data_IF_661313761407
#
_entry.id   IF_661313761407
#
_cell.length_a   1.000
_cell.length_b   1.000
_cell.length_c   1.000
_cell.angle_alpha   90.00
_cell.angle_beta   90.00
_cell.angle_gamma   90.00
#
_symmetry.space_group_name_H-M   'P 1'
#
loop_
_entity.id
_entity.type
_entity.pdbx_description
1 polymer ?
#
# COMPACT_ATOMS: atom_id res chain seq x y z
N UNK A 1 -28.28 -34.86 -46.38
CA UNK A 1 -27.74 -36.07 -46.67
C UNK A 1 -25.80 -35.88 -47.26
N UNK A 2 -25.02 -36.28 -46.93
CA UNK A 2 -24.31 -37.51 -45.37
C UNK A 2 -23.11 -37.06 -45.25
N UNK A 3 -22.57 -37.16 -44.15
CA UNK A 3 -22.73 -37.69 -43.13
C UNK A 3 -21.03 -37.51 -42.69
N UNK A 4 -21.20 -37.35 -40.95
CA UNK A 4 -19.72 -37.40 -40.17
C UNK A 4 -19.80 -39.00 -39.76
N UNK A 5 -18.69 -39.62 -40.63
CA UNK A 5 -18.23 -40.40 -39.64
C UNK A 5 -17.40 -41.01 -40.85
N UNK A 6 -15.80 -41.02 -41.04
CA UNK A 6 -15.18 -41.89 -41.49
C UNK A 6 -13.65 -42.03 -40.78
N UNK A 7 -13.77 -41.28 -39.07
CA UNK A 7 -12.59 -41.59 -38.19
C UNK A 7 -12.64 -42.97 -38.09
N UNK A 8 -11.86 -43.87 -38.76
CA UNK A 8 -11.17 -44.90 -38.52
C UNK A 8 -9.80 -45.27 -39.74
N UNK A 9 -9.06 -44.64 -39.07
CA UNK A 9 -7.28 -45.29 -39.81
C UNK A 9 -6.56 -44.89 -38.58
N UNK A 10 -5.73 -45.23 -37.81
CA UNK A 10 -4.38 -45.56 -36.58
C UNK A 10 -4.19 -45.10 -35.49
N UNK A 11 -4.80 -45.24 -34.95
CA UNK A 11 -4.27 -45.55 -33.60
C UNK A 11 -3.46 -46.59 -33.62
N UNK A 12 -2.16 -46.52 -32.74
CA UNK A 12 -1.10 -47.31 -32.39
C UNK A 12 0.32 -47.48 -33.27
N UNK A 13 0.95 -46.99 -32.53
CA UNK A 13 2.82 -48.08 -32.11
C UNK A 13 3.22 -46.93 -31.11
N UNK A 14 3.29 -47.21 -29.87
CA UNK A 14 4.25 -47.94 -29.03
C UNK A 14 5.97 -47.14 -28.99
N UNK A 15 5.60 -46.27 -28.00
CA UNK A 15 6.17 -46.76 -26.63
C UNK A 15 7.41 -47.25 -27.22
N UNK A 16 9.10 -46.83 -26.29
CA UNK A 16 10.72 -47.44 -25.84
C UNK A 16 10.90 -46.72 -25.16
N UNK A 17 11.52 -47.50 -24.25
CA UNK A 17 11.58 -46.86 -23.15
C UNK A 17 13.47 -46.63 -22.86
N UNK A 18 14.06 -45.87 -21.99
CA UNK A 18 15.30 -45.67 -21.15
C UNK A 18 16.46 -46.10 -22.38
N UNK A 19 17.22 -44.75 -22.47
CA UNK A 19 18.40 -44.91 -21.29
C UNK A 19 19.53 -43.53 -21.63
N UNK A 20 19.79 -43.30 -20.48
CA UNK A 20 20.94 -42.15 -19.88
C UNK A 20 22.38 -42.07 -21.23
N UNK A 21 22.62 -40.62 -20.88
CA UNK A 21 24.18 -39.97 -20.56
C UNK A 21 24.11 -38.41 -20.52
N UNK A 22 24.16 -39.03 -18.97
CA UNK A 22 25.06 -37.46 -18.37
C UNK A 22 26.16 -36.82 -18.83
N UNK A 23 26.02 -35.76 -19.75
CA UNK A 23 27.22 -35.29 -19.59
C UNK A 23 26.84 -33.89 -18.74
N UNK A 24 27.43 -33.29 -17.95
CA UNK A 24 27.16 -31.88 -16.99
C UNK A 24 28.14 -31.26 -17.96
N UNK A 25 27.79 -29.71 -18.12
CA UNK A 25 28.39 -28.76 -18.19
C UNK A 25 28.41 -27.73 -16.98
N UNK A 26 29.28 -27.02 -16.56
CA UNK A 26 29.21 -26.23 -15.40
C UNK A 26 28.38 -25.00 -15.80
N UNK A 27 27.10 -24.64 -15.66
CA UNK A 27 26.92 -23.22 -15.21
C UNK A 27 27.71 -22.20 -14.10
N UNK A 28 28.27 -21.54 -13.80
CA UNK A 28 28.80 -20.71 -12.67
C UNK A 28 27.72 -20.05 -12.59
N UNK A 29 27.40 -19.97 -11.01
CA UNK A 29 26.72 -19.09 -10.33
C UNK A 29 27.09 -17.65 -10.18
N UNK A 30 26.21 -16.69 -10.22
CA UNK A 30 24.98 -16.56 -8.58
C UNK A 30 23.68 -15.54 -9.33
N UNK A 31 22.74 -15.39 -9.21
CA UNK A 31 22.00 -14.41 -8.55
C UNK A 31 21.06 -15.09 -7.95
N UNK A 32 21.69 -14.80 -6.58
CA UNK A 32 20.50 -15.57 -5.24
C UNK A 32 19.40 -14.25 -5.32
N UNK A 33 17.81 -14.57 -5.73
CA UNK A 33 17.08 -13.36 -5.77
C UNK A 33 16.49 -13.94 -4.13
N UNK A 34 16.88 -12.89 -3.06
CA UNK A 34 16.61 -13.18 -1.64
C UNK A 34 15.58 -12.96 -1.79
N UNK A 35 14.43 -13.67 -1.71
CA UNK A 35 12.87 -13.19 -1.56
C UNK A 35 13.25 -12.82 0.31
N UNK A 36 13.63 -11.98 0.81
CA UNK A 36 13.15 -11.26 1.87
C UNK A 36 11.84 -11.34 2.21
N UNK A 37 10.93 -12.47 2.71
CA UNK A 37 9.52 -12.22 3.22
C UNK A 37 10.04 -11.81 4.98
N UNK A 38 9.49 -10.55 5.50
CA UNK A 38 9.70 -10.25 6.98
C UNK A 38 8.91 -11.26 7.49
N UNK A 39 8.88 -12.68 8.07
CA UNK A 39 8.47 -13.21 8.57
C UNK A 39 8.75 -12.97 10.50
N UNK A 40 7.51 -12.35 10.59
CA UNK A 40 7.26 -12.04 11.78
C UNK A 40 6.21 -13.47 12.74
N UNK A 41 7.20 -14.34 13.17
CA UNK A 41 6.19 -14.91 14.14
C UNK A 41 7.33 -14.98 15.65
N UNK A 42 6.65 -14.57 16.57
CA UNK A 42 7.43 -14.34 18.11
C UNK A 42 7.51 -12.86 18.60
N UNK A 43 6.81 -13.07 19.60
CA UNK A 43 6.77 -12.12 20.71
C UNK A 43 7.98 -11.99 22.01
N UNK A 44 7.91 -10.11 21.59
CA UNK A 44 8.73 -9.17 22.73
C UNK A 44 10.44 -9.62 22.59
N UNK A 45 10.98 -8.72 21.34
CA UNK A 45 12.13 -8.39 21.71
C UNK A 45 12.68 -7.28 20.24
N UNK A 46 13.33 -6.07 20.35
CA UNK A 46 13.40 -4.66 19.56
C UNK A 46 14.30 -5.87 18.73
N UNK A 47 14.00 -6.43 17.54
CA UNK A 47 14.88 -6.58 16.62
C UNK A 47 15.24 -5.30 15.50
N UNK A 48 16.64 -5.00 15.89
CA UNK A 48 16.99 -4.13 15.19
C UNK A 48 16.96 -4.38 13.34
N UNK A 49 15.79 -4.22 12.73
CA UNK A 49 16.42 -4.49 11.27
C UNK A 49 17.54 -4.02 10.93
N UNK A 50 18.29 -4.99 9.89
CA UNK A 50 19.68 -4.69 9.34
C UNK A 50 19.17 -3.79 8.36
N UNK A 51 20.46 -2.59 8.10
CA UNK A 51 20.79 -1.52 7.16
C UNK A 51 20.03 -1.81 5.67
N UNK A 52 20.83 -3.26 5.22
CA UNK A 52 20.00 -3.41 4.04
C UNK A 52 19.01 -4.02 3.94
N UNK A 53 17.87 -4.64 4.78
CA UNK A 53 16.65 -5.44 4.91
C UNK A 53 16.20 -4.02 5.17
N UNK A 54 15.90 -2.73 5.85
CA UNK A 54 15.27 -1.88 5.87
C UNK A 54 15.36 -0.88 4.79
N UNK A 55 16.72 -0.86 3.71
CA UNK A 55 16.60 -0.09 2.48
C UNK A 55 16.05 -0.32 1.69
N UNK A 56 15.67 -2.04 1.27
CA UNK A 56 15.36 -3.23 0.40
C UNK A 56 13.79 -2.98 0.82
N UNK A 57 13.47 -2.98 1.53
CA UNK A 57 11.85 -2.96 2.14
C UNK A 57 11.51 -1.21 1.98
N UNK A 58 12.51 0.04 2.26
CA UNK A 58 12.03 1.33 1.67
C UNK A 58 11.85 1.66 0.14
N UNK A 59 12.67 0.61 -0.46
CA UNK A 59 12.64 0.68 -1.96
C UNK A 59 11.87 0.26 -2.68
N UNK A 60 11.04 -0.94 -2.10
CA UNK A 60 10.17 -2.07 -2.38
C UNK A 60 8.84 -0.89 -2.58
N UNK A 61 8.56 -0.23 -1.29
CA UNK A 61 7.49 0.49 -0.78
C UNK A 61 7.11 1.78 -1.18
N UNK A 62 8.13 2.28 -1.55
CA UNK A 62 8.08 3.91 -1.84
C UNK A 62 8.79 3.82 -3.39
N UNK A 63 7.53 3.89 -4.47
CA UNK A 63 8.24 4.17 -5.60
C UNK A 63 8.94 5.68 -6.29
N UNK A 64 9.97 5.65 -7.05
CA UNK A 64 10.60 6.47 -7.32
C UNK A 64 9.80 7.87 -7.96
N UNK A 65 9.70 9.15 -7.45
CA UNK A 65 9.19 10.08 -7.50
C UNK A 65 7.79 10.33 -7.26
N UNK A 66 7.18 9.12 -6.65
CA UNK A 66 5.74 9.48 -6.22
C UNK A 66 6.30 10.09 -4.58
N UNK A 67 4.79 10.31 -4.41
CA UNK A 67 4.49 11.38 -3.17
C UNK A 67 3.62 10.72 -2.69
N UNK A 68 4.07 10.12 -1.37
CA UNK A 68 2.67 8.89 -0.52
C UNK A 68 2.14 9.92 0.70
N UNK A 69 1.11 9.89 1.24
CA UNK A 69 0.38 9.92 2.47
C UNK A 69 0.15 8.58 3.00
N UNK A 70 1.27 8.72 4.30
CA UNK A 70 1.28 7.69 5.37
C UNK A 70 0.99 7.94 6.58
N UNK A 71 0.33 7.00 7.48
CA UNK A 71 -0.48 7.58 8.64
C UNK A 71 0.72 7.46 9.88
N UNK A 72 0.18 6.75 10.66
CA UNK A 72 1.15 6.18 11.64
C UNK A 72 2.54 5.12 11.39
N UNK A 73 3.40 4.99 12.02
CA UNK A 73 4.34 3.70 11.90
C UNK A 73 3.19 2.48 12.03
N UNK A 74 3.43 1.41 10.62
CA UNK A 74 3.03 0.21 10.38
C UNK A 74 3.95 -0.44 12.18
N UNK A 75 3.00 -1.63 12.47
CA UNK A 75 3.47 -2.78 13.40
C UNK A 75 4.90 -3.47 12.35
N UNK A 76 5.18 -3.50 11.42
CA UNK A 76 6.28 -3.81 10.55
C UNK A 76 7.44 -2.75 11.32
N UNK A 77 7.00 -1.79 11.37
CA UNK A 77 8.12 -0.72 11.95
C UNK A 77 8.15 -0.33 13.47
N UNK A 78 7.21 -1.72 13.82
CA UNK A 78 7.29 -1.28 15.38
C UNK A 78 8.60 -1.92 15.87
N UNK A 79 9.21 -0.92 16.97
CA UNK A 79 10.67 -1.42 17.40
C UNK A 79 11.81 -0.59 16.62
N UNK A 80 11.52 0.32 15.49
CA UNK A 80 12.14 1.42 15.35
C UNK A 80 12.97 2.21 16.11
N UNK A 81 13.81 2.71 16.69
CA UNK A 81 14.01 3.74 17.61
C UNK A 81 13.16 4.97 17.06
N UNK A 82 12.88 6.07 17.88
CA UNK A 82 12.82 7.29 17.39
C UNK A 82 13.20 8.16 16.60
N UNK A 83 14.86 7.76 16.66
CA UNK A 83 15.39 8.62 15.74
C UNK A 83 15.78 7.70 14.37
N UNK A 84 14.95 6.40 14.20
CA UNK A 84 14.56 6.18 12.94
C UNK A 84 13.26 6.05 12.37
N UNK A 85 12.40 6.89 13.23
CA UNK A 85 10.82 7.03 13.24
C UNK A 85 11.04 8.04 12.00
N UNK A 86 10.54 8.30 10.78
CA UNK A 86 10.01 9.54 10.14
C UNK A 86 9.10 10.32 10.78
N UNK A 87 9.44 11.40 10.88
CA UNK A 87 8.03 12.56 11.69
C UNK A 87 7.78 12.42 13.30
N UNK A 88 8.76 11.33 14.08
CA UNK A 88 8.88 10.78 15.45
C UNK A 88 7.17 9.70 15.53
N UNK A 89 6.81 9.43 14.06
CA UNK A 89 5.49 8.97 14.58
C UNK A 89 4.16 9.23 13.42
N UNK A 90 4.29 10.48 13.57
CA UNK A 90 3.15 11.85 13.10
C UNK A 90 2.89 11.30 11.81
N UNK A 91 1.73 11.36 11.29
CA UNK A 91 1.45 11.32 9.69
C UNK A 91 2.45 12.21 9.41
N UNK A 92 2.81 11.37 7.49
CA UNK A 92 3.67 12.32 7.15
C UNK A 92 2.83 12.33 5.24
N UNK A 93 3.77 13.27 4.58
CA UNK A 93 3.90 12.70 3.12
C UNK A 93 5.14 12.61 3.11
N UNK A 94 5.85 11.32 2.30
CA UNK A 94 7.16 10.61 2.06
C UNK A 94 7.09 10.77 0.47
N UNK A 95 8.18 11.33 0.25
CA UNK A 95 8.72 11.10 -1.21
C UNK A 95 10.23 10.73 -1.41
N UNK A 96 10.55 9.29 -2.39
CA UNK A 96 11.37 9.03 -2.62
C UNK A 96 12.17 9.61 -4.23
N UNK A 97 13.33 10.04 -4.02
CA UNK A 97 13.72 10.73 -5.22
C UNK A 97 15.13 10.67 -5.67
N UNK A 98 15.86 9.97 -6.10
CA UNK A 98 17.54 9.95 -7.09
C UNK A 98 17.79 10.97 -8.14
N UNK A 99 17.09 11.84 -8.15
CA UNK A 99 17.10 13.28 -9.34
C UNK A 99 16.47 14.04 -8.54
N UNK A 100 15.50 14.15 -7.50
CA UNK A 100 15.76 15.37 -6.88
C UNK A 100 15.69 15.36 -5.16
N UNK A 101 16.39 16.39 -4.92
CA UNK A 101 17.09 17.30 -3.38
C UNK A 101 16.36 16.61 -2.40
N UNK A 102 16.71 15.38 -1.73
CA UNK A 102 15.89 15.55 -0.15
C UNK A 102 15.41 17.02 0.55
N UNK A 103 14.31 17.05 1.34
CA UNK A 103 13.94 18.06 2.06
C UNK A 103 14.88 18.41 3.05
N UNK A 104 15.21 16.68 3.70
CA UNK A 104 16.08 16.42 4.71
C UNK A 104 15.38 16.14 5.93
N UNK A 105 14.09 16.12 5.69
CA UNK A 105 13.05 15.91 7.05
C UNK A 105 13.00 14.69 7.26
N UNK A 106 13.46 13.60 6.28
CA UNK A 106 13.30 12.47 7.44
C UNK A 106 14.54 12.21 8.19
N UNK A 107 14.60 10.68 9.05
CA UNK A 107 16.00 10.71 9.86
C UNK A 107 17.39 10.54 8.79
N UNK A 108 18.12 10.69 8.80
CA UNK A 108 19.71 10.28 8.24
C UNK A 108 19.52 9.22 7.54
N UNK A 109 19.13 8.05 7.72
CA UNK A 109 18.92 7.14 7.17
C UNK A 109 18.27 7.20 5.72
N UNK A 110 17.41 7.28 5.55
CA UNK A 110 16.17 7.41 4.83
C UNK A 110 16.52 9.15 4.04
N UNK A 111 17.10 9.87 3.99
CA UNK A 111 17.81 11.28 3.25
C UNK A 111 18.49 10.53 2.50
N UNK A 112 19.47 9.73 3.26
CA UNK A 112 20.61 8.65 2.44
C UNK A 112 20.18 7.81 1.28
N UNK A 113 19.09 7.90 1.56
CA UNK A 113 17.86 6.75 0.01
C UNK A 113 17.28 7.42 -0.64
N UNK A 114 17.44 8.95 -0.69
CA UNK A 114 16.83 10.48 -1.07
C UNK A 114 15.43 10.10 -0.62
N UNK A 115 14.96 9.79 0.53
CA UNK A 115 13.76 10.78 1.04
C UNK A 115 13.87 12.14 1.50
N UNK A 116 12.04 12.56 1.24
CA UNK A 116 11.54 13.64 1.84
C UNK A 116 10.39 13.23 2.71
N UNK A 117 10.48 13.71 3.95
CA UNK A 117 9.45 13.67 4.50
C UNK A 117 9.00 15.08 4.97
N UNK A 118 7.94 15.09 4.99
CA UNK A 118 6.73 16.26 5.86
C UNK A 118 5.90 16.09 6.35
N UNK A 119 6.17 16.24 7.95
CA UNK A 119 5.68 16.01 9.13
C UNK A 119 4.09 16.77 9.42
N UNK A 120 2.61 15.88 9.16
CA UNK A 120 1.75 16.86 9.63
C UNK A 120 1.30 16.38 11.05
N UNK A 121 1.37 17.48 11.09
CA UNK A 121 0.67 17.93 13.06
C UNK A 121 -0.81 18.08 12.96
N UNK A 122 -0.97 18.18 13.88
CA UNK A 122 -2.95 18.53 14.48
C UNK A 122 -3.75 16.81 14.07
N UNK A 123 -3.06 16.11 13.42
CA UNK A 123 -3.06 14.26 14.17
C UNK A 123 -3.23 13.86 15.58
N UNK A 124 -3.74 14.24 16.50
CA UNK A 124 -3.29 13.59 17.44
C UNK A 124 -4.09 12.66 18.07
N UNK A 125 -3.41 11.40 19.22
CA UNK A 125 -3.73 10.00 19.30
C UNK A 125 -5.35 10.33 19.60
N UNK A 126 -5.70 10.69 20.86
CA UNK A 126 -7.56 10.88 21.06
C UNK A 126 -8.35 11.27 19.95
N UNK A 127 -8.05 12.43 19.25
CA UNK A 127 -9.03 12.64 17.82
C UNK A 127 -9.61 11.03 17.79
N UNK A 128 -10.89 11.23 17.76
CA UNK A 128 -11.52 10.41 17.04
C UNK A 128 -12.18 11.05 15.64
N UNK A 129 -11.83 11.93 15.37
CA UNK A 129 -12.01 12.41 13.66
C UNK A 129 -10.08 12.96 13.39
N UNK A 130 -10.17 11.72 11.90
CA UNK A 130 -9.24 12.07 11.13
C UNK A 130 -9.73 12.55 9.52
N UNK A 131 -9.48 13.77 8.98
CA UNK A 131 -9.71 14.31 7.84
C UNK A 131 -8.74 14.73 7.56
N UNK A 132 -8.72 14.36 5.82
CA UNK A 132 -7.07 14.22 5.00
C UNK A 132 -7.59 15.17 3.94
N UNK A 133 -7.29 16.03 3.41
CA UNK A 133 -7.63 17.15 2.17
C UNK A 133 -6.74 16.79 1.11
N UNK A 134 -6.94 16.13 0.40
CA UNK A 134 -5.77 16.06 -0.88
C UNK A 134 -5.87 16.19 -1.83
N UNK A 135 -4.99 16.71 -3.05
CA UNK A 135 -5.18 16.97 -4.02
C UNK A 135 -3.67 16.12 -5.16
N UNK A 136 -3.95 15.90 -5.80
CA UNK A 136 -2.98 15.22 -6.97
C UNK A 136 -1.67 16.35 -7.47
N UNK A 137 -0.69 15.57 -7.03
CA UNK A 137 0.42 16.23 -6.98
C UNK A 137 1.01 16.61 -8.84
N UNK A 138 1.05 17.90 -8.81
CA UNK A 138 1.39 17.84 -10.81
C UNK A 138 2.69 18.36 -10.86
N UNK A 139 4.17 18.29 -10.34
CA UNK A 139 5.07 18.44 -10.36
C UNK A 139 6.17 18.11 -9.10
N UNK A 140 7.13 17.75 -9.36
CA UNK A 140 8.13 17.45 -8.33
C UNK A 140 8.86 19.28 -7.97
N UNK A 141 8.43 19.18 -6.33
CA UNK A 141 8.81 20.24 -6.17
C UNK A 141 9.59 20.03 -4.65
N UNK A 142 10.13 20.95 -3.88
CA UNK A 142 10.93 21.23 -2.40
C UNK A 142 9.58 20.75 -1.36
N UNK A 143 9.76 19.58 -0.95
CA UNK A 143 8.38 19.57 0.02
C UNK A 143 8.74 20.32 1.10
N UNK A 144 8.01 21.24 1.90
CA UNK A 144 7.99 21.43 3.25
C UNK A 144 8.36 20.62 4.44
N UNK A 145 9.18 20.92 5.23
CA UNK A 145 9.31 20.34 7.01
C UNK A 145 8.25 19.68 7.79
N UNK A 146 7.14 20.46 7.71
CA UNK A 146 6.28 20.42 8.21
C UNK A 146 4.91 21.24 7.11
N UNK A 147 3.37 20.42 7.64
CA UNK A 147 2.57 21.07 7.63
C UNK A 147 1.48 20.29 8.83
N UNK A 148 0.09 21.61 8.65
CA UNK A 148 -0.76 20.84 9.57
C UNK A 148 -2.23 20.10 9.00
N UNK A 149 -3.04 19.69 9.95
CA UNK A 149 -4.17 19.00 9.34
C UNK A 149 -4.90 20.07 8.73
N UNK A 150 -5.29 21.05 8.88
CA UNK A 150 -6.07 22.05 7.84
C UNK A 150 -5.57 22.16 6.48
N UNK A 151 -4.17 21.71 6.18
CA UNK A 151 -3.95 22.52 4.31
C UNK A 151 -3.86 20.90 3.87
N UNK A 152 -3.86 21.39 2.67
CA UNK A 152 -4.39 20.46 1.23
C UNK A 152 -2.87 19.96 0.87
N UNK A 153 -2.66 18.35 1.11
CA UNK A 153 -1.30 17.71 0.39
C UNK A 153 -2.01 17.08 -0.86
N UNK A 154 -0.39 17.41 -1.01
CA UNK A 154 0.08 17.43 -2.68
C UNK A 154 0.17 15.49 -2.42
N UNK A 155 -0.59 14.76 -3.01
CA UNK A 155 0.08 13.59 -3.42
C UNK A 155 -0.36 12.74 -4.60
N UNK A 156 0.53 11.56 -4.60
CA UNK A 156 0.52 10.71 -5.80
C UNK A 156 -0.41 9.53 -5.40
N UNK A 157 -0.21 9.17 -3.78
CA UNK A 157 -0.98 7.76 -3.58
C UNK A 157 -1.53 8.25 -1.99
N UNK A 158 -1.73 7.07 -1.67
CA UNK A 158 -2.81 7.23 -0.56
C UNK A 158 -2.26 5.54 0.56
N UNK A 159 -1.74 5.39 1.11
CA UNK A 159 -1.15 4.14 1.73
C UNK A 159 -2.19 3.61 2.39
N UNK A 160 -2.22 2.63 3.06
CA UNK A 160 -2.73 1.61 3.84
C UNK A 160 -2.67 2.75 5.07
N UNK A 161 -3.75 3.31 5.84
CA UNK A 161 -3.30 4.33 6.61
C UNK A 161 -3.58 3.49 8.34
N UNK A 162 -2.04 3.46 8.81
CA UNK A 162 -2.02 3.11 10.38
C UNK A 162 -2.73 4.54 11.15
N UNK A 163 -3.57 3.87 12.35
CA UNK A 163 -4.40 5.24 12.55
C UNK A 163 -4.65 4.49 14.09
N UNK A 164 -4.84 5.91 15.11
CA UNK A 164 -4.84 5.22 16.39
C UNK A 164 -5.59 4.89 17.16
N UNK A 165 -5.89 3.85 17.75
CA UNK A 165 -7.12 2.87 18.43
C UNK A 165 -8.35 3.57 18.96
N UNK A 166 -8.19 5.00 19.24
CA UNK A 166 -9.55 5.92 19.39
C UNK A 166 -9.99 6.32 17.82
N UNK A 167 -9.42 6.21 17.07
CA UNK A 167 -10.36 6.94 15.71
C UNK A 167 -11.32 6.30 14.97
N UNK A 168 -12.75 6.57 15.14
CA UNK A 168 -13.71 6.30 15.16
C UNK A 168 -14.50 7.27 13.69
N UNK A 169 -13.71 7.61 13.38
CA UNK A 169 -14.22 8.85 11.53
C UNK A 169 -13.11 8.92 11.02
N UNK A 170 -13.06 8.56 9.60
CA UNK A 170 -12.11 8.71 9.14
C UNK A 170 -12.56 9.11 7.48
N UNK A 171 -11.94 10.22 6.88
CA UNK A 171 -12.11 10.71 6.05
C UNK A 171 -11.26 11.54 5.01
N UNK A 172 -11.38 11.00 3.32
CA UNK A 172 -10.67 11.21 2.69
C UNK A 172 -11.18 12.14 1.59
N UNK A 173 -10.52 13.35 1.31
CA UNK A 173 -11.46 14.13 0.77
C UNK A 173 -10.40 14.99 -0.50
N UNK A 174 -11.21 14.52 -1.81
CA UNK A 174 -10.19 14.79 -2.87
C UNK A 174 -10.72 16.91 -2.99
N UNK A 175 -9.40 17.38 -3.03
CA UNK A 175 -9.65 18.89 -3.55
C UNK A 175 -9.69 19.27 -5.23
N UNK A 176 -11.04 18.85 -6.15
CA UNK A 176 -10.63 18.95 -7.45
C UNK A 176 -12.40 19.13 -7.58
N UNK A 177 -12.57 19.80 -9.11
CA UNK A 177 -13.90 19.75 -9.52
C UNK A 177 -14.18 17.96 -9.82
N UNK A 178 -13.37 17.36 -10.34
CA UNK A 178 -13.35 15.48 -10.91
C UNK A 178 -12.64 14.89 -10.31
N UNK A 179 -12.87 13.57 -9.53
CA UNK A 179 -12.59 12.67 -9.11
C UNK A 179 -10.86 12.71 -9.17
N UNK A 180 -9.93 12.44 -8.01
CA UNK A 180 -8.52 12.72 -8.39
C UNK A 180 -8.24 11.80 -9.06
N UNK A 181 -7.10 11.42 -9.87
CA UNK A 181 -6.41 9.97 -9.95
C UNK A 181 -5.29 9.60 -8.76
N UNK A 182 -5.86 9.64 -7.82
CA UNK A 182 -4.72 9.59 -6.81
C UNK A 182 -5.21 7.62 -6.34
N UNK A 183 -3.79 6.73 -6.51
CA UNK A 183 -3.84 5.64 -6.08
C UNK A 183 -3.58 4.81 -4.74
N UNK A 184 -4.64 3.81 -4.05
CA UNK A 184 -4.26 3.51 -2.68
C UNK A 184 -3.26 2.16 -3.04
N UNK A 185 -2.07 2.28 -2.21
CA UNK A 185 -1.49 1.27 -2.06
C UNK A 185 -1.20 0.46 -0.82
N UNK A 186 -0.41 -0.85 -0.69
CA UNK A 186 -0.50 -1.77 0.47
C UNK A 186 0.55 -0.85 1.12
N UNK A 187 0.12 -0.75 2.62
CA UNK A 187 1.69 -0.38 3.55
C UNK A 187 2.77 -1.38 3.68
N UNK A 188 2.59 -2.88 2.44
CA UNK A 188 3.59 -3.51 2.43
C UNK A 188 3.33 -4.43 0.60
N UNK A 189 4.32 -3.75 -0.29
CA UNK A 189 3.88 -3.93 -1.25
C UNK A 189 4.70 -5.28 -1.67
N UNK A 190 5.26 -5.61 -1.12
CA UNK A 190 6.17 -6.90 -0.94
C UNK A 190 5.45 -7.91 -1.23
N UNK A 191 4.17 -8.00 -0.68
CA UNK A 191 3.29 -9.14 -0.82
C UNK A 191 2.27 -8.84 -2.21
N UNK A 192 2.22 -10.05 -3.08
CA UNK A 192 1.69 -10.07 -3.83
C UNK A 192 -0.02 -10.46 -3.51
N UNK A 193 -0.89 -9.34 -2.99
CA UNK A 193 -2.31 -9.78 -2.09
C UNK A 193 -3.34 -8.81 -3.04
N UNK A 194 -4.76 -8.91 -2.92
CA UNK A 194 -5.47 -8.07 -2.99
C UNK A 194 -6.33 -7.35 -2.41
N UNK A 195 -5.84 -7.59 -1.10
CA UNK A 195 -6.22 -7.52 0.09
C UNK A 195 -5.43 -5.89 0.55
N UNK A 196 -6.61 -5.04 0.53
CA UNK A 196 -5.99 -3.14 0.30
C UNK A 196 -7.08 -2.78 1.39
N UNK A 197 -7.20 -2.97 2.63
CA UNK A 197 -7.66 -2.38 3.70
C UNK A 197 -7.51 -0.41 3.49
N UNK A 198 -8.12 0.40 3.65
CA UNK A 198 -7.65 1.80 3.51
C UNK A 198 -7.09 2.17 4.68
N UNK A 199 -7.15 1.62 6.23
CA UNK A 199 -6.86 1.51 7.44
C UNK A 199 -6.34 0.67 8.18
N UNK A 200 -5.71 0.85 8.86
CA UNK A 200 -5.11 -0.29 10.17
C UNK A 200 -5.31 0.14 11.28
N UNK A 201 -5.18 -0.49 12.70
CA UNK A 201 -4.70 -0.29 13.93
C UNK A 201 -4.40 -1.66 14.55
N UNK A 202 -3.68 -1.87 15.41
CA UNK A 202 -3.89 -2.95 16.92
C UNK A 202 -5.14 -3.54 16.86
N UNK A 203 -5.92 -2.14 17.35
CA UNK A 203 -7.64 -2.74 17.31
C UNK A 203 -8.23 -1.28 16.62
N UNK A 204 -9.09 -1.46 15.49
CA UNK A 204 -9.40 -1.33 14.87
C UNK A 204 -10.77 -0.44 14.99
N UNK A 205 -11.32 0.40 15.14
CA UNK A 205 -12.67 1.14 15.66
C UNK A 205 -13.62 1.88 14.88
N UNK A 206 -12.99 2.30 13.63
CA UNK A 206 -13.60 2.73 12.56
C UNK A 206 -14.55 2.72 12.55
N UNK A 207 -16.20 3.32 13.11
CA UNK A 207 -17.61 3.04 12.41
C UNK A 207 -17.81 3.78 11.25
N UNK A 208 -17.19 4.90 11.33
CA UNK A 208 -17.38 5.83 9.84
C UNK A 208 -16.24 5.70 9.09
N UNK A 209 -16.65 5.96 7.72
CA UNK A 209 -15.77 5.87 6.67
C UNK A 209 -16.01 7.06 5.40
N UNK A 210 -15.90 7.80 5.02
CA UNK A 210 -15.86 8.70 4.08
C UNK A 210 -15.26 9.17 3.15
N UNK A 211 -15.30 9.21 1.71
CA UNK A 211 -14.23 9.15 0.45
C UNK A 211 -15.07 10.06 0.02
N UNK A 212 -14.63 11.45 -0.47
CA UNK A 212 -15.03 11.88 -1.41
C UNK A 212 -14.11 12.40 -2.70
N UNK A 213 -14.74 12.85 -3.57
CA UNK A 213 -14.35 12.79 -4.91
C UNK A 213 -12.21 12.55 -5.47
N UNK A 214 -12.49 11.63 -4.97
CA UNK A 214 -11.37 10.08 -5.40
C UNK A 214 -11.90 9.53 -6.11
N UNK A 215 -10.69 9.00 -6.90
CA UNK A 215 -10.90 7.86 -8.24
C UNK A 215 -10.91 6.56 -7.39
N UNK A 216 -12.01 5.60 -7.55
CA UNK A 216 -11.93 4.56 -6.63
C UNK A 216 -11.98 3.14 -7.79
N UNK A 217 -12.41 3.63 -9.22
CA UNK A 217 -12.20 2.89 -9.88
C UNK A 217 -11.50 1.65 -9.70
N UNK A 218 -10.22 1.50 -9.62
CA UNK A 218 -9.51 0.69 -9.50
C UNK A 218 -9.27 -0.34 -8.01
N UNK A 219 -9.48 0.70 -7.08
CA UNK A 219 -10.16 -0.20 -5.78
C UNK A 219 -11.09 -0.62 -5.82
N UNK A 220 -12.52 -0.39 -6.33
CA UNK A 220 -13.72 -1.35 -6.46
C UNK A 220 -13.70 -2.39 -7.05
N UNK A 221 -12.70 -2.86 -8.69
CA UNK A 221 -12.49 -3.58 -9.18
C UNK A 221 -11.43 -4.74 -8.70
N UNK A 222 -10.55 -4.13 -8.45
CA UNK A 222 -9.20 -4.84 -7.88
C UNK A 222 -8.97 -5.36 -6.18
N UNK A 223 -9.53 -4.87 -5.21
CA UNK A 223 -8.77 -4.87 -4.13
C UNK A 223 -10.50 -5.76 -3.28
N UNK A 224 -9.86 -6.23 -2.10
CA UNK A 224 -11.04 -7.19 -1.20
C UNK A 224 -10.62 -6.11 0.03
N UNK A 225 -11.50 -6.53 1.07
CA UNK A 225 -11.55 -6.04 2.65
C UNK A 225 -11.09 -4.31 2.59
N UNK A 226 -11.75 -3.36 1.70
CA UNK A 226 -10.83 -2.48 1.62
C UNK A 226 -12.02 -1.28 2.53
N UNK A 227 -12.96 -1.60 2.93
CA UNK A 227 -13.79 -1.06 3.62
C UNK A 227 -13.32 -2.29 5.23
N UNK A 228 -12.81 -1.44 6.29
CA UNK A 228 -12.80 -2.12 7.56
C UNK A 228 -14.17 -2.65 7.85
N UNK A 229 -14.12 -4.05 8.32
CA UNK A 229 -15.40 -4.38 9.10
C UNK A 229 -15.87 -3.90 10.07
N UNK A 230 -15.35 -2.82 10.78
CA UNK A 230 -15.83 -2.10 11.60
C UNK A 230 -16.69 -1.28 11.00
N UNK A 231 -16.65 -0.59 9.93
CA UNK A 231 -17.76 0.42 9.34
C UNK A 231 -19.05 0.29 9.14
N UNK A 232 -20.12 1.40 9.98
CA UNK A 232 -21.14 1.04 9.66
C UNK A 232 -21.95 1.97 8.84
N UNK A 233 -20.89 3.26 9.09
CA UNK A 233 -21.42 4.22 7.93
C UNK A 233 -20.54 4.67 6.89
N UNK A 234 -20.82 4.48 5.89
CA UNK A 234 -19.81 4.87 4.59
C UNK A 234 -20.30 5.62 3.47
N UNK A 235 -19.64 6.20 3.33
CA UNK A 235 -19.76 7.61 2.08
C UNK A 235 -18.91 7.30 0.92
N UNK A 236 -19.34 7.53 -0.13
CA UNK A 236 -18.45 7.57 -1.42
C UNK A 236 -19.14 8.27 -2.61
N UNK A 237 -18.81 9.51 -2.37
CA UNK A 237 -19.35 10.27 -3.15
C UNK A 237 -18.27 10.92 -4.38
N UNK A 238 -19.03 11.40 -6.10
CA UNK A 238 -17.64 11.49 -6.80
C UNK A 238 -16.80 10.50 -6.80
N UNK A 239 -16.84 9.02 -7.07
CA UNK A 239 -15.62 8.27 -7.07
C UNK A 239 -15.65 7.29 -8.30
N UNK A 240 -16.25 7.90 -9.49
CA UNK A 240 -16.03 6.54 -10.27
C UNK A 240 -16.66 5.74 -10.06
N UNK A 241 -17.45 5.58 -8.96
CA UNK A 241 -18.00 4.37 -9.06
C UNK A 241 -19.24 3.58 -9.77
N UNK A 242 -18.94 2.96 -10.70
CA UNK A 242 -19.59 2.18 -12.00
C UNK A 242 -19.96 1.05 -11.67
N UNK A 243 -19.09 -0.04 -11.20
CA UNK A 243 -19.45 -1.32 -11.25
C UNK A 243 -18.64 -1.30 -9.87
N UNK A 244 -18.89 -3.01 -9.51
CA UNK A 244 -18.81 -3.61 -7.87
C UNK A 244 -18.09 -5.18 -8.22
N UNK A 245 -16.52 -5.36 -7.70
CA UNK A 245 -16.31 -6.39 -7.63
C UNK A 245 -16.92 -7.23 -6.38
N UNK A 246 -16.97 -9.15 -6.56
CA UNK A 246 -17.80 -9.47 -5.19
C UNK A 246 -16.88 -8.98 -3.72
N UNK A 247 -14.72 -9.14 -4.48
CA UNK A 247 -14.01 -8.74 -3.42
C UNK A 247 -14.38 -7.00 -2.53
N UNK A 248 -14.67 -6.35 -3.09
CA UNK A 248 -14.79 -4.64 -2.77
C UNK A 248 -17.18 -4.95 -1.86
N UNK A 249 -17.36 -5.59 -2.52
CA UNK A 249 -18.84 -5.65 -2.43
C UNK A 249 -18.77 -6.61 -0.68
N UNK A 250 -17.80 -7.76 -0.82
CA UNK A 250 -17.78 -8.48 0.64
C UNK A 250 -17.29 -7.65 1.69
N UNK A 251 -16.26 -6.62 1.05
CA UNK A 251 -15.93 -5.49 2.45
C UNK A 251 -16.97 -4.49 2.91
N UNK A 252 -17.83 -4.56 1.91
CA UNK A 252 -18.61 -3.37 2.75
C UNK A 252 -20.09 -4.74 3.62
N UNK A 253 -19.57 -5.52 3.78
CA UNK A 253 -20.84 -6.46 4.72
C UNK A 253 -21.65 -6.01 5.80
N UNK A 254 -20.75 -5.26 6.66
CA UNK A 254 -21.36 -5.02 8.16
C UNK A 254 -22.08 -3.22 7.59
N UNK A 255 -21.70 -2.43 6.51
CA UNK A 255 -22.37 -0.94 6.11
C UNK A 255 -24.05 -1.18 6.26
N UNK A 256 -24.35 -0.54 7.37
CA UNK A 256 -25.88 -0.03 7.60
C UNK A 256 -26.05 1.03 6.29
N UNK A 257 -25.40 2.01 6.60
CA UNK A 257 -25.40 3.56 5.97
C UNK A 257 -24.71 3.54 4.80
N UNK A 258 -25.12 3.88 3.42
CA UNK A 258 -24.22 3.87 2.21
C UNK A 258 -24.87 5.27 1.81
#
# INVERSE_FOLDING_TARGET
MDGAAQRRLRMALAVCVLAICLRVLPRTTAQDTATTSINTSGSGSSSNLTYDALAGWYQTNFDENATQLIGYPSDQLAGLRASQTPCSGLPSLQTRSSTFPSNKGCPTFYNNLGASCTCITGYVVYNETWEFKVRKKTSMKTMSFSMNSTQVFEVDQISTLWVPTSLTRLVLRGMSEEPLPIVFVSDNRALTTTVLPVAKSSSLIINTLEIYNIDMRNVILNTAQFVPSTVVNLTLQNVNFNDVSTGFGESMANVQYL
#
